data_IF_378644880760
#
_entry.id   IF_378644880760
#
_cell.length_a   1.000
_cell.length_b   1.000
_cell.length_c   1.000
_cell.angle_alpha   90.00
_cell.angle_beta   90.00
_cell.angle_gamma   90.00
#
_symmetry.space_group_name_H-M   'P 1'
#
loop_
_entity.id
_entity.type
_entity.pdbx_description
1 polymer ?
#
# COMPACT_ATOMS: atom_id res chain seq x y z
N UNK A 1 -28.47 16.32 0.99
CA UNK A 1 -27.88 15.96 -0.18
C UNK A 1 -26.26 15.54 -0.12
N UNK A 2 -26.08 14.23 -0.67
CA UNK A 2 -24.76 14.09 -0.74
C UNK A 2 -23.93 14.37 -1.84
N UNK A 3 -22.94 14.67 -1.81
CA UNK A 3 -21.81 15.09 -2.78
C UNK A 3 -21.23 14.15 -3.77
N UNK A 4 -20.47 14.65 -4.33
CA UNK A 4 -20.18 13.74 -5.73
C UNK A 4 -18.43 13.69 -5.92
N UNK A 5 -18.28 14.05 -4.11
CA UNK A 5 -16.84 13.68 -3.65
C UNK A 5 -16.67 13.60 -2.53
N UNK A 6 -15.24 12.72 -2.21
CA UNK A 6 -14.94 13.34 -0.58
C UNK A 6 -13.48 13.52 -0.52
N UNK A 7 -13.33 14.16 0.87
CA UNK A 7 -12.03 14.57 0.39
C UNK A 7 -11.34 14.25 1.84
N UNK A 8 -9.65 13.90 2.29
CA UNK A 8 -9.56 13.53 3.34
C UNK A 8 -7.84 13.82 3.71
N UNK A 9 -7.43 14.63 4.65
CA UNK A 9 -5.73 14.70 4.53
C UNK A 9 -5.48 13.40 4.95
N UNK A 10 -4.53 12.65 4.90
CA UNK A 10 -3.99 10.91 5.10
C UNK A 10 -3.02 11.94 6.28
N UNK A 11 -2.24 12.50 7.02
CA UNK A 11 -1.99 12.51 8.06
C UNK A 11 -2.67 13.04 9.31
N UNK A 12 -4.09 13.15 9.24
CA UNK A 12 -4.37 13.41 10.03
C UNK A 12 -5.34 12.04 10.46
N UNK A 13 -5.34 11.09 9.65
CA UNK A 13 -6.46 9.96 9.75
C UNK A 13 -5.69 9.05 10.74
N UNK A 14 -6.06 8.31 12.13
CA UNK A 14 -5.47 7.83 12.65
C UNK A 14 -4.95 6.42 12.07
N UNK A 15 -3.70 6.66 12.43
CA UNK A 15 -3.18 5.14 12.15
C UNK A 15 -3.46 3.66 12.78
N UNK A 16 -3.45 2.32 11.96
CA UNK A 16 -3.28 1.36 12.20
C UNK A 16 -2.27 0.66 12.11
N UNK A 17 -1.84 -0.54 13.29
CA UNK A 17 -1.17 -1.16 12.52
C UNK A 17 -1.05 -2.30 11.86
N UNK A 18 -0.03 -2.35 10.45
CA UNK A 18 -0.07 -3.25 9.82
C UNK A 18 1.70 -3.81 10.08
N UNK A 19 1.37 -5.08 9.38
CA UNK A 19 2.45 -6.22 9.59
C UNK A 19 4.07 -5.29 8.77
N UNK A 20 4.29 -4.15 8.88
CA UNK A 20 5.28 -3.68 8.22
C UNK A 20 5.82 -2.67 8.72
N UNK A 21 4.01 -1.52 9.53
CA UNK A 21 4.85 -0.75 10.21
C UNK A 21 3.15 -0.21 10.60
N UNK A 22 2.96 1.42 10.16
CA UNK A 22 1.68 1.67 9.80
C UNK A 22 1.14 2.49 9.10
N UNK A 23 -0.43 1.91 8.82
CA UNK A 23 -1.27 2.89 7.48
C UNK A 23 -2.81 3.67 8.09
N UNK A 24 -2.16 4.49 7.14
CA UNK A 24 -3.57 5.25 7.44
C UNK A 24 -4.04 5.33 6.29
N UNK A 25 -5.64 5.16 6.46
CA UNK A 25 -6.03 4.50 5.13
C UNK A 25 -7.79 5.67 4.76
N UNK A 26 -7.55 6.08 3.79
CA UNK A 26 -8.81 7.14 3.54
C UNK A 26 -9.39 6.22 2.60
N UNK A 27 -11.10 7.00 2.53
CA UNK A 27 -11.98 6.59 1.95
C UNK A 27 -12.76 4.72 2.07
N UNK A 28 -11.92 4.38 2.81
CA UNK A 28 -12.04 2.71 3.32
C UNK A 28 -13.87 2.60 3.99
N UNK A 29 -15.05 2.78 3.55
CA UNK A 29 -16.11 3.10 3.63
C UNK A 29 -17.14 1.96 2.89
N UNK A 30 -17.97 1.46 3.63
CA UNK A 30 -18.89 0.46 2.60
C UNK A 30 -19.53 1.13 1.54
N UNK A 31 -19.64 2.09 1.66
CA UNK A 31 -20.56 2.99 -0.20
C UNK A 31 -19.38 3.34 -1.14
N UNK A 32 -17.77 2.52 -0.91
CA UNK A 32 -17.05 2.51 -1.52
C UNK A 32 -16.22 1.41 -2.16
N UNK A 33 -16.91 1.10 -3.18
CA UNK A 33 -16.12 -0.22 -3.81
C UNK A 33 -14.71 -0.49 -5.02
N UNK A 34 -14.60 1.12 -5.19
CA UNK A 34 -13.77 1.37 -6.44
C UNK A 34 -11.84 1.54 -5.93
N UNK A 35 -11.61 2.23 -4.93
CA UNK A 35 -10.35 2.19 -4.34
C UNK A 35 -10.10 2.96 -3.54
N UNK A 36 -9.08 2.23 -2.36
CA UNK A 36 -9.10 3.43 -1.50
C UNK A 36 -7.10 3.58 -1.84
N UNK A 37 -7.01 4.92 -0.65
CA UNK A 37 -5.63 5.53 -0.63
C UNK A 37 -4.91 5.32 0.90
N UNK A 38 -3.82 4.83 1.12
CA UNK A 38 -3.25 4.07 1.93
C UNK A 38 -1.97 4.89 2.58
N UNK A 39 -1.25 5.77 3.46
CA UNK A 39 -0.31 6.18 3.68
C UNK A 39 0.21 5.17 4.56
N UNK A 40 1.56 4.79 3.91
CA UNK A 40 1.90 3.57 4.84
C UNK A 40 3.36 4.09 4.96
N UNK A 41 3.67 3.68 6.79
CA UNK A 41 5.07 4.02 6.86
C UNK A 41 5.66 2.86 7.23
N UNK A 42 6.53 2.82 6.49
CA UNK A 42 7.47 1.21 6.37
C UNK A 42 8.30 1.12 7.72
N UNK A 43 8.45 0.52 8.40
CA UNK A 43 9.64 0.84 9.20
C UNK A 43 10.46 -0.63 9.75
N UNK A 44 9.96 -1.86 9.30
CA UNK A 44 10.88 -2.91 9.22
C UNK A 44 10.30 -4.12 7.76
N UNK A 45 11.25 -4.43 7.25
CA UNK A 45 10.84 -5.16 5.99
C UNK A 45 9.62 -5.78 6.29
N UNK A 46 8.78 -6.08 5.19
CA UNK A 46 7.45 -6.78 5.69
C UNK A 46 7.76 -8.40 5.04
N UNK A 47 5.97 -8.78 5.39
CA UNK A 47 6.21 -10.63 4.85
C UNK A 47 6.38 -10.56 3.15
N UNK A 48 6.71 -11.39 2.66
CA UNK A 48 5.95 -11.41 1.42
C UNK A 48 4.63 -12.12 1.01
N UNK A 49 3.53 -11.24 0.63
CA UNK A 49 2.65 -11.45 0.30
C UNK A 49 2.14 -11.63 -0.88
N UNK A 50 0.73 -11.71 -1.37
CA UNK A 50 0.31 -11.55 -2.41
C UNK A 50 -1.62 -10.79 -2.24
N UNK A 51 -2.19 -10.71 -3.34
CA UNK A 51 -3.39 -10.39 -3.58
C UNK A 51 -4.17 -11.54 -4.79
N UNK A 52 -5.53 -11.81 -4.59
CA UNK A 52 -6.04 -12.88 -6.15
C UNK A 52 -6.67 -11.84 -6.28
N UNK A 53 -7.59 -10.68 -5.93
CA UNK A 53 -8.08 -9.32 -6.36
C UNK A 53 -7.54 -8.24 -6.87
N UNK A 54 -7.16 -7.89 -5.22
CA UNK A 54 -6.47 -6.78 -5.45
C UNK A 54 -5.33 -6.31 -6.17
N UNK A 55 -5.56 -5.34 -7.34
CA UNK A 55 -4.09 -4.52 -7.91
C UNK A 55 -3.91 -3.46 -7.25
N UNK A 56 -2.83 -3.35 -6.59
CA UNK A 56 -2.44 -1.74 -5.64
C UNK A 56 -0.64 -1.73 -6.96
N UNK A 57 -1.22 -0.06 -6.52
CA UNK A 57 -0.48 1.30 -7.14
C UNK A 57 0.04 1.65 -5.76
N UNK A 58 1.52 1.45 -5.98
CA UNK A 58 2.17 2.39 -4.86
C UNK A 58 3.30 3.13 -5.57
N UNK A 59 3.08 4.43 -4.75
CA UNK A 59 4.22 5.30 -4.93
C UNK A 59 5.30 5.82 -3.55
N UNK A 60 6.69 5.31 -3.88
CA UNK A 60 7.37 5.77 -2.88
C UNK A 60 7.66 7.29 -2.51
N UNK A 61 7.25 7.68 -1.54
CA UNK A 61 7.00 9.37 -1.14
C UNK A 61 9.11 8.55 -0.51
N UNK A 62 9.32 8.62 0.30
CA UNK A 62 10.83 8.68 1.04
C UNK A 62 11.27 7.61 1.10
N UNK A 63 12.30 7.54 1.71
CA UNK A 63 13.30 6.21 1.76
C UNK A 63 14.56 6.53 2.75
N UNK A 64 14.12 5.85 3.49
CA UNK A 64 15.77 6.12 4.82
C UNK A 64 16.87 5.30 4.21
N UNK A 65 18.24 5.29 3.89
CA UNK A 65 19.25 4.51 3.60
C UNK A 65 18.48 3.73 2.23
N UNK A 66 19.18 2.76 1.85
CA UNK A 66 18.88 1.58 0.49
C UNK A 66 17.29 0.76 1.19
N UNK A 67 16.23 1.33 0.04
CA UNK A 67 15.66 0.85 -0.20
C UNK A 67 14.92 -0.03 -1.37
N UNK A 68 14.35 -1.18 -1.44
CA UNK A 68 13.91 -1.98 -2.26
C UNK A 68 12.84 -2.73 -2.49
N UNK A 69 11.76 -3.01 -3.91
CA UNK A 69 10.56 -3.83 -4.06
C UNK A 69 10.98 -5.07 -4.10
N UNK A 70 10.86 -6.44 -3.39
CA UNK A 70 11.19 -7.57 -4.07
C UNK A 70 9.46 -8.28 -4.41
N UNK A 71 9.57 -8.00 -6.50
CA UNK A 71 8.69 -8.37 -7.21
C UNK A 71 9.04 -10.02 -8.01
N UNK A 72 8.31 -10.87 -7.14
CA UNK A 72 8.21 -12.32 -8.09
C UNK A 72 9.54 -12.69 -7.68
N UNK A 73 10.63 -12.68 -6.28
CA UNK A 73 11.63 -12.70 -5.82
C UNK A 73 12.66 -12.09 -7.18
N UNK A 74 12.18 -11.13 -7.71
CA UNK A 74 12.94 -10.17 -8.02
C UNK A 74 13.31 -8.94 -7.40
N UNK A 75 14.39 -8.77 -6.93
CA UNK A 75 14.98 -7.47 -5.56
C UNK A 75 15.05 -6.29 -6.86
N UNK A 76 13.91 -5.37 -6.80
CA UNK A 76 13.85 -3.66 -7.37
C UNK A 76 14.92 -2.58 -5.82
N UNK A 77 15.87 -2.05 -6.64
CA UNK A 77 16.16 -0.56 -6.09
C UNK A 77 14.65 0.78 -6.30
N UNK A 78 14.57 0.40 -5.42
CA UNK A 78 13.59 1.82 -5.41
C UNK A 78 13.92 3.55 -4.68
N UNK A 79 13.24 4.60 -5.17
CA UNK A 79 13.83 5.77 -4.30
C UNK A 79 12.63 6.98 -4.77
N UNK A 80 12.50 7.34 -3.84
CA UNK A 80 11.15 8.68 -4.05
C UNK A 80 10.97 8.90 -5.11
N UNK A 81 9.41 9.36 -5.36
CA UNK A 81 8.72 8.73 -6.95
C UNK A 81 8.75 7.52 -7.96
N UNK A 82 9.06 6.51 -7.25
CA UNK A 82 8.89 5.17 -7.70
C UNK A 82 7.67 4.61 -7.54
N UNK A 83 7.12 4.61 -8.94
CA UNK A 83 5.76 3.97 -9.12
C UNK A 83 6.10 2.48 -9.60
N UNK A 84 5.21 1.55 -8.65
CA UNK A 84 5.24 0.01 -9.31
C UNK A 84 3.56 -0.30 -9.12
N UNK A 85 3.54 -0.98 -10.16
CA UNK A 85 1.71 -1.09 -11.11
C UNK A 85 2.22 -2.84 -10.12
N UNK A 86 1.33 -3.10 -9.03
CA UNK A 86 1.33 -4.65 -8.71
C UNK A 86 0.00 -5.68 -9.01
N UNK A 87 -0.18 -6.76 -9.76
CA UNK A 87 -1.09 -7.07 -10.39
C UNK A 87 -1.26 -8.16 -9.01
N UNK A 88 -2.70 -8.95 -9.17
CA UNK A 88 -3.06 -9.78 -8.06
C UNK A 88 -2.06 -11.21 -9.13
N UNK A 89 -1.76 -12.00 -7.81
CA UNK A 89 -0.56 -12.81 -7.97
C UNK A 89 0.51 -12.46 -7.74
N UNK A 90 1.18 -11.40 -8.15
CA UNK A 90 2.16 -11.15 -7.79
C UNK A 90 2.83 -11.00 -6.09
N UNK A 91 4.07 -11.72 -6.17
CA UNK A 91 4.36 -12.13 -4.80
C UNK A 91 5.69 -10.87 -4.56
N UNK A 92 4.72 -9.64 -3.24
CA UNK A 92 5.64 -8.84 -2.72
C UNK A 92 6.12 -8.29 -1.20
N UNK A 93 7.32 -7.52 -1.35
CA UNK A 93 7.55 -6.96 0.02
C UNK A 93 8.27 -6.34 -0.28
N UNK A 94 8.22 -4.96 0.72
CA UNK A 94 9.30 -3.58 0.42
C UNK A 94 10.11 -4.35 1.79
N UNK A 95 11.60 -3.42 1.29
CA UNK A 95 12.93 -4.15 2.03
C UNK A 95 13.54 -2.89 2.25
N UNK A 96 13.59 -2.35 3.77
CA UNK A 96 14.18 -1.20 4.26
C UNK A 96 12.63 -0.42 4.58
N UNK A 97 13.40 0.97 5.08
CA UNK A 97 12.36 2.11 6.05
C UNK A 97 12.14 2.85 5.02
N UNK A 98 10.83 2.95 4.68
CA UNK A 98 10.43 4.28 3.66
C UNK A 98 8.40 4.52 3.91
N UNK A 99 8.13 5.43 3.35
CA UNK A 99 6.70 5.93 3.42
C UNK A 99 6.58 5.79 1.78
N UNK A 100 5.35 5.45 1.97
CA UNK A 100 4.35 5.10 0.27
C UNK A 100 3.19 5.33 0.76
N UNK A 101 2.53 5.53 -0.58
CA UNK A 101 1.37 5.63 -0.68
C UNK A 101 0.95 4.68 -1.63
N UNK A 102 -0.15 4.12 -1.12
CA UNK A 102 -0.44 2.31 -1.66
C UNK A 102 -2.38 3.05 -2.01
N UNK A 103 -2.50 2.46 -3.53
CA UNK A 103 -3.86 2.46 -3.71
C UNK A 103 -4.57 1.21 -4.38
N UNK A 104 -4.98 0.53 -3.31
CA UNK A 104 -5.66 -0.74 -4.03
C UNK A 104 -7.20 -0.45 -4.62
N UNK A 105 -7.25 -1.52 -6.03
CA UNK A 105 -8.11 -1.39 -6.20
C UNK A 105 -8.27 -2.96 -6.92
N UNK A 106 -10.05 -3.26 -6.72
CA UNK A 106 -10.91 -2.71 -6.14
C UNK A 106 -10.21 -1.96 -4.34
N UNK A 107 -11.78 -1.26 -3.62
CA UNK A 107 -11.63 -0.84 -2.33
C UNK A 107 -10.30 -1.93 -1.74
N UNK A 108 -9.55 -1.35 -0.58
CA UNK A 108 -8.68 -2.61 0.00
C UNK A 108 -9.69 -3.21 0.87
N UNK A 109 -9.28 -5.03 0.95
CA UNK A 109 -10.01 -5.70 1.81
C UNK A 109 -8.96 -6.49 2.57
N UNK A 110 -9.18 -6.47 3.70
CA UNK A 110 -8.12 -7.09 4.51
C UNK A 110 -8.30 -8.26 3.88
N UNK A 111 -9.15 -8.72 3.64
CA UNK A 111 -9.33 -10.49 3.21
C UNK A 111 -8.59 -10.92 3.24
N UNK A 112 -8.42 -10.62 1.71
CA UNK A 112 -7.52 -10.76 0.29
C UNK A 112 -6.16 -10.69 0.26
N UNK A 113 -5.76 -10.62 1.66
CA UNK A 113 -4.16 -10.98 1.71
C UNK A 113 -3.70 -12.39 1.85
N UNK A 114 -2.95 -13.02 1.18
CA UNK A 114 -2.25 -14.12 0.82
C UNK A 114 -0.56 -14.58 1.14
N UNK A 115 -0.67 -15.41 1.66
CA UNK A 115 1.13 -15.80 2.21
C UNK A 115 1.56 -17.28 1.67
N UNK A 116 2.74 -17.57 0.80
CA UNK A 116 2.36 -18.70 0.37
C UNK A 116 3.12 -19.85 1.87
#
# INVERSE_FOLDING_TARGET
MSKNYKVAYLPEIPGVPCPCGESRRAFATADNPVATIHLVDIKEDAHTHYHKKLTEIYLILETDGDAFMELDGERISVRPLTSILIKPGCRHRAIGKMKIVNIPVPAFDPHDEWFD
#
